data_IF_209933868613
#
_entry.id   IF_209933868613
#
_cell.length_a   1.000
_cell.length_b   1.000
_cell.length_c   1.000
_cell.angle_alpha   90.00
_cell.angle_beta   90.00
_cell.angle_gamma   90.00
#
_symmetry.space_group_name_H-M   'P 1'
#
loop_
_entity.id
_entity.type
_entity.pdbx_description
1 polymer ?
#
# COMPACT_ATOMS: atom_id res chain seq x y z
N UNK A 1 4.03 -17.29 -25.02
CA UNK A 1 3.38 -17.38 -24.02
C UNK A 1 3.95 -17.62 -22.78
N UNK A 2 3.37 -16.87 -21.45
CA UNK A 2 2.36 -15.94 -21.07
C UNK A 2 3.07 -15.21 -20.11
N UNK A 3 2.62 -13.75 -19.69
CA UNK A 3 1.22 -13.73 -19.45
C UNK A 3 0.98 -12.07 -19.59
N UNK A 4 -0.34 -11.61 -19.59
CA UNK A 4 -0.79 -10.57 -19.50
C UNK A 4 -0.32 -9.36 -18.45
N UNK A 5 0.09 -8.84 -19.18
CA UNK A 5 0.44 -6.96 -18.77
C UNK A 5 -1.49 -6.49 -18.03
N UNK A 6 -1.60 -7.56 -16.99
CA UNK A 6 -2.08 -6.20 -16.08
C UNK A 6 -1.81 -5.10 -15.46
N UNK A 7 -1.97 -3.97 -15.65
CA UNK A 7 -0.96 -2.37 -15.73
C UNK A 7 -1.35 -2.55 -14.27
N UNK A 8 -0.37 -2.04 -13.24
CA UNK A 8 -0.65 -2.35 -12.22
C UNK A 8 -1.74 -0.84 -11.61
N UNK A 9 -2.38 -0.40 -10.66
CA UNK A 9 -3.51 0.36 -10.60
C UNK A 9 -2.56 1.57 -10.31
N UNK A 10 -3.07 3.09 -10.26
CA UNK A 10 -2.68 3.83 -10.00
C UNK A 10 -3.42 4.38 -8.79
N UNK A 11 -2.84 3.69 -7.34
CA UNK A 11 -3.79 3.97 -6.25
C UNK A 11 -2.54 5.19 -5.33
N UNK A 12 -3.26 6.12 -4.94
CA UNK A 12 -2.95 7.54 -3.89
C UNK A 12 -4.25 7.18 -3.00
N UNK A 13 -3.29 7.63 -1.50
CA UNK A 13 -4.19 7.67 -0.04
C UNK A 13 -3.53 8.31 1.00
N UNK A 14 -4.18 8.51 1.71
CA UNK A 14 -3.89 9.17 3.13
C UNK A 14 -4.01 8.06 4.45
N UNK A 15 -3.14 8.44 5.19
CA UNK A 15 -3.12 7.96 6.47
C UNK A 15 -3.66 9.03 7.53
N UNK A 16 -3.77 7.91 8.55
CA UNK A 16 -4.54 8.83 10.00
C UNK A 16 -3.39 9.49 10.33
N UNK A 17 -1.66 8.40 11.15
CA UNK A 17 -0.33 8.96 11.41
C UNK A 17 0.63 8.32 9.95
N UNK A 18 1.73 8.64 10.33
CA UNK A 18 2.94 7.85 9.29
C UNK A 18 3.38 6.57 9.46
N UNK A 19 2.54 5.63 8.50
CA UNK A 19 3.13 3.92 8.13
C UNK A 19 3.87 3.55 7.41
N UNK A 20 4.10 4.51 7.00
CA UNK A 20 5.46 4.60 5.45
C UNK A 20 6.27 3.54 5.45
N UNK A 21 6.63 3.33 7.10
CA UNK A 21 7.46 1.78 7.04
C UNK A 21 7.22 0.75 7.51
N UNK A 22 5.98 1.08 7.80
CA UNK A 22 5.33 0.18 8.27
C UNK A 22 4.53 -1.29 7.53
N UNK A 23 4.76 -2.99 7.75
CA UNK A 23 4.43 -4.04 6.49
C UNK A 23 2.83 -3.73 6.64
N UNK A 24 2.50 -3.31 5.80
CA UNK A 24 0.77 -3.92 5.47
C UNK A 24 0.45 -5.14 5.21
N UNK A 25 -0.58 -5.34 5.65
CA UNK A 25 -1.37 -7.07 5.36
C UNK A 25 -2.84 -6.72 5.17
N UNK A 26 -3.67 -7.42 4.35
CA UNK A 26 -5.04 -7.45 3.94
C UNK A 26 -6.00 -8.52 4.50
N UNK A 27 -7.25 -7.66 5.40
CA UNK A 27 -7.93 -8.11 6.32
C UNK A 27 -8.92 -8.51 5.26
N UNK A 28 -10.18 -9.55 5.50
CA UNK A 28 -11.25 -10.02 4.97
C UNK A 28 -12.13 -7.98 5.35
N UNK A 29 -13.52 -8.62 5.08
CA UNK A 29 -14.39 -7.45 4.92
C UNK A 29 -15.00 -7.03 6.66
N UNK A 30 -14.71 -8.27 7.47
CA UNK A 30 -15.30 -8.51 8.71
C UNK A 30 -13.97 -7.57 9.56
N UNK A 31 -12.87 -7.76 8.55
CA UNK A 31 -11.84 -7.14 9.56
C UNK A 31 -11.56 -8.79 10.79
N UNK A 32 -11.87 -10.02 11.06
CA UNK A 32 -11.23 -10.60 11.69
C UNK A 32 -10.47 -11.66 11.16
N UNK A 33 -9.95 -11.76 9.74
CA UNK A 33 -8.76 -12.87 9.15
C UNK A 33 -8.15 -12.06 8.46
N UNK A 34 -6.90 -12.30 8.02
CA UNK A 34 -5.77 -11.96 7.28
C UNK A 34 -6.18 -13.10 6.28
N UNK A 35 -6.63 -12.02 4.98
CA UNK A 35 -6.96 -12.82 3.77
C UNK A 35 -5.31 -12.96 2.40
N UNK A 36 -5.06 -11.52 3.28
CA UNK A 36 -3.66 -11.56 2.24
C UNK A 36 -2.33 -10.57 3.13
N UNK A 37 -1.10 -11.47 2.81
CA UNK A 37 0.64 -10.49 3.44
C UNK A 37 1.46 -11.18 2.63
N UNK A 38 2.47 -10.11 3.06
CA UNK A 38 3.54 -10.48 2.07
C UNK A 38 4.29 -11.77 2.36
N UNK A 39 5.26 -12.55 1.42
CA UNK A 39 6.66 -13.10 1.76
C UNK A 39 7.56 -12.10 1.66
N UNK A 40 8.56 -12.80 2.14
CA UNK A 40 9.91 -11.76 2.79
C UNK A 40 10.10 -11.25 0.87
N UNK A 41 10.16 -11.75 0.25
CA UNK A 41 10.85 -11.23 -1.34
C UNK A 41 9.76 -9.76 -1.45
N UNK A 42 8.27 -9.86 -1.16
CA UNK A 42 7.11 -9.34 -1.60
C UNK A 42 7.77 -7.52 -1.48
N UNK A 43 8.30 -7.56 -0.36
CA UNK A 43 8.67 -6.32 0.39
C UNK A 43 9.48 -5.28 -0.52
N UNK A 44 10.41 -5.92 -1.55
CA UNK A 44 11.42 -5.39 -2.67
C UNK A 44 10.39 -4.80 -3.41
N UNK A 45 10.68 -3.76 -4.37
CA UNK A 45 10.31 -3.38 -5.66
C UNK A 45 11.57 -3.04 -6.06
N UNK A 46 12.09 -2.81 -7.66
CA UNK A 46 12.89 -2.75 -8.23
C UNK A 46 14.71 -2.97 -7.20
N UNK A 47 14.99 -3.65 -6.40
CA UNK A 47 16.00 -3.55 -5.08
C UNK A 47 15.80 -2.60 -4.38
N UNK A 48 15.01 -2.21 -3.98
CA UNK A 48 14.86 -1.43 -2.63
C UNK A 48 13.18 -2.05 -2.17
N UNK A 49 13.40 -1.41 -0.60
CA UNK A 49 11.74 -1.80 -0.17
C UNK A 49 10.75 -0.36 -1.04
N UNK A 50 9.89 -1.42 -0.90
CA UNK A 50 8.51 -1.13 -1.32
C UNK A 50 7.25 -0.04 -0.91
N UNK A 51 8.13 0.95 0.00
CA UNK A 51 7.76 2.04 0.85
C UNK A 51 7.35 2.61 -0.20
N UNK A 52 5.99 3.46 0.48
CA UNK A 52 4.95 4.09 -0.59
C UNK A 52 6.04 5.80 -1.14
N UNK A 53 5.52 6.00 -2.07
CA UNK A 53 6.23 7.62 -2.48
C UNK A 53 5.87 8.74 -1.99
N UNK A 54 6.10 9.66 -1.26
CA UNK A 54 5.20 11.10 -0.85
C UNK A 54 4.90 12.01 -2.23
N UNK A 55 3.42 12.11 -1.71
CA UNK A 55 3.41 13.36 -2.94
C UNK A 55 2.51 14.84 -1.72
N UNK A 56 1.82 15.34 -3.32
CA UNK A 56 1.62 16.14 -2.59
C UNK A 56 0.86 16.29 -1.42
N UNK A 57 0.33 17.29 -0.87
CA UNK A 57 -1.20 17.53 -0.06
C UNK A 57 -0.88 16.14 1.35
N UNK A 58 0.05 15.62 1.39
CA UNK A 58 0.47 14.40 2.48
C UNK A 58 -0.21 12.86 1.88
N UNK A 59 -0.47 13.27 0.49
CA UNK A 59 -0.42 11.82 -0.24
C UNK A 59 0.24 10.84 -0.19
N UNK A 60 -0.02 9.88 -0.37
CA UNK A 60 1.40 8.91 -0.60
C UNK A 60 0.62 7.87 -1.76
N UNK A 61 1.64 7.36 -2.73
CA UNK A 61 2.07 6.56 -4.06
C UNK A 61 1.92 5.36 -3.48
N UNK A 62 0.91 3.95 -4.30
CA UNK A 62 1.56 3.12 -3.53
C UNK A 62 2.03 2.55 -4.51
N UNK A 63 3.32 1.53 -3.82
CA UNK A 63 4.19 0.89 -4.62
C UNK A 63 4.36 -0.44 -3.86
N UNK A 64 3.06 -0.95 -3.02
CA UNK A 64 3.13 -2.60 -2.20
C UNK A 64 2.17 -3.07 -2.74
N UNK A 65 1.04 -2.50 -3.11
CA UNK A 65 -0.29 -3.06 -3.29
C UNK A 65 -1.81 -3.09 -2.28
N UNK A 66 -1.29 -1.82 -1.76
CA UNK A 66 -2.18 -1.47 -0.50
C UNK A 66 -3.98 -1.72 -1.25
N UNK A 67 -5.27 -2.26 -0.21
CA UNK A 67 -6.44 -1.59 -0.73
C UNK A 67 -7.23 -1.31 0.57
N UNK A 68 -8.64 -0.78 0.14
CA UNK A 68 -9.39 -0.22 1.44
C UNK A 68 -9.26 -1.26 2.75
N UNK A 69 -8.90 -2.30 2.44
CA UNK A 69 -8.82 -3.17 3.55
C UNK A 69 -7.73 -3.71 4.21
N UNK A 70 -6.57 -2.49 3.89
CA UNK A 70 -5.34 -2.74 4.19
C UNK A 70 -5.39 -2.39 5.50
N UNK A 71 -4.67 -3.09 6.30
CA UNK A 71 -4.03 -2.28 7.96
C UNK A 71 -2.36 -2.36 8.30
N UNK A 72 -1.94 -2.45 9.22
CA UNK A 72 -0.46 -1.80 9.10
C UNK A 72 -0.23 -2.54 10.38
N UNK A 73 0.92 -3.13 10.01
CA UNK A 73 1.70 -4.29 11.46
C UNK A 73 2.63 -3.29 12.20
N UNK A 74 3.14 -3.60 13.20
CA UNK A 74 4.28 -3.19 13.85
C UNK A 74 5.40 -3.11 12.94
N UNK A 75 6.14 -4.59 12.49
CA UNK A 75 7.07 -4.63 11.58
C UNK A 75 7.28 -3.68 10.94
N UNK A 76 8.35 -3.02 11.13
CA UNK A 76 8.96 -2.37 9.82
C UNK A 76 9.53 -3.26 9.02
N UNK A 77 9.41 -2.21 7.62
CA UNK A 77 10.65 -2.97 6.05
C UNK A 77 11.92 -4.06 7.15
N UNK A 78 12.59 -2.96 7.42
CA UNK A 78 13.85 -3.25 8.29
C UNK A 78 13.90 -4.63 8.82
N UNK A 79 13.14 -4.73 9.95
CA UNK A 79 12.87 -5.48 11.00
C UNK A 79 12.24 -6.67 10.37
N UNK A 80 11.06 -6.61 9.09
CA UNK A 80 10.27 -7.89 8.36
C UNK A 80 11.95 -8.72 7.26
N UNK A 81 12.49 -7.35 7.08
CA UNK A 81 13.57 -8.38 6.19
C UNK A 81 14.82 -9.43 6.59
N UNK A 82 14.59 -8.82 8.06
CA UNK A 82 15.49 -9.81 8.99
C UNK A 82 14.79 -10.79 9.91
N UNK A 83 13.69 -11.04 9.50
CA UNK A 83 13.34 -12.26 9.88
C UNK A 83 13.78 -13.96 9.38
N UNK A 84 14.14 -14.67 10.06
CA UNK A 84 14.36 -15.78 9.51
C UNK A 84 13.13 -16.84 8.36
N UNK A 85 12.19 -16.09 9.39
CA UNK A 85 10.82 -16.80 8.47
C UNK A 85 9.76 -15.78 8.54
N UNK A 86 8.64 -15.39 7.34
CA UNK A 86 7.75 -15.60 7.35
C UNK A 86 7.20 -15.33 9.24
N UNK A 87 6.39 -14.59 10.05
CA UNK A 87 5.52 -14.67 11.08
C UNK A 87 4.04 -15.13 10.68
N UNK A 88 4.02 -16.11 11.87
CA UNK A 88 2.64 -16.58 11.73
C UNK A 88 1.23 -15.84 11.26
N UNK A 89 0.43 -15.99 10.96
CA UNK A 89 -1.00 -15.36 10.78
C UNK A 89 -1.64 -14.41 12.58
N UNK A 90 -1.30 -15.70 13.06
CA UNK A 90 -1.36 -14.97 14.84
C UNK A 90 -0.99 -14.18 15.10
N UNK A 91 0.59 -14.00 14.79
CA UNK A 91 1.77 -13.23 15.28
C UNK A 91 1.54 -11.62 14.81
N UNK A 92 0.93 -12.08 12.77
CA UNK A 92 0.64 -10.77 12.16
C UNK A 92 -0.48 -10.25 12.43
N UNK A 93 -1.79 -11.11 13.02
CA UNK A 93 -2.72 -10.13 13.52
C UNK A 93 -2.50 -9.51 15.21
N UNK A 94 -2.12 -9.89 15.49
CA UNK A 94 -1.41 -9.12 17.03
C UNK A 94 -0.45 -8.11 16.48
N UNK A 95 0.32 -7.79 15.98
CA UNK A 95 0.99 -7.08 15.33
C UNK A 95 0.56 -5.98 14.82
N UNK A 96 -0.70 -5.47 14.53
CA UNK A 96 -1.57 -5.09 13.93
C UNK A 96 -1.87 -3.36 14.78
N UNK A 97 -1.02 -2.63 14.02
CA UNK A 97 -0.97 -1.47 15.20
C UNK A 97 -2.70 -0.08 14.87
N UNK A 98 -3.05 -0.44 13.72
CA UNK A 98 -4.15 0.51 13.38
C UNK A 98 -4.88 -0.02 12.20
N UNK A 99 -6.16 -0.73 12.81
CA UNK A 99 -6.92 -1.69 11.81
C UNK A 99 -7.86 -0.88 11.03
N UNK A 100 -7.78 0.89 10.98
CA UNK A 100 -8.31 1.52 9.91
C UNK A 100 -7.92 2.72 9.91
N UNK A 101 -6.76 2.45 9.22
CA UNK A 101 -5.38 3.50 8.75
C UNK A 101 -5.21 4.49 7.78
N UNK A 102 -6.44 4.22 7.43
CA UNK A 102 -6.78 5.02 5.85
C UNK A 102 -7.84 6.04 5.52
N UNK A 103 -7.47 7.44 5.62
CA UNK A 103 -8.35 8.36 5.51
C UNK A 103 -9.38 8.33 4.66
N UNK A 104 -8.20 8.30 3.63
CA UNK A 104 -9.15 8.58 1.94
C UNK A 104 -8.01 7.84 0.77
N UNK A 105 -8.40 7.19 0.02
CA UNK A 105 -8.15 6.43 -0.87
C UNK A 105 -8.76 7.01 -2.68
N UNK A 106 -7.84 7.00 -3.44
CA UNK A 106 -8.30 6.99 -4.55
C UNK A 106 -7.82 6.20 -5.73
N UNK A 107 -8.28 5.49 -6.67
CA UNK A 107 -8.02 5.00 -7.88
C UNK A 107 -8.34 5.81 -8.98
N UNK A 108 -6.70 5.96 -9.46
CA UNK A 108 -6.70 7.21 -10.65
C UNK A 108 -6.31 6.54 -11.86
N UNK A 109 -6.62 5.34 -12.20
CA UNK A 109 -6.51 4.62 -13.50
C UNK A 109 -5.27 3.92 -13.09
N UNK A 110 -4.29 3.87 -14.08
CA UNK A 110 -3.71 2.96 -14.59
C UNK A 110 -2.04 3.49 -14.05
N UNK A 111 -1.23 2.77 -13.34
CA UNK A 111 0.17 3.18 -12.99
C UNK A 111 1.29 3.99 -14.24
N UNK A 112 1.29 2.94 -15.05
CA UNK A 112 2.41 3.50 -16.40
C UNK A 112 1.77 4.89 -17.51
N UNK A 113 0.04 5.06 -16.84
CA UNK A 113 -0.30 6.13 -17.70
C UNK A 113 0.56 7.47 -17.32
N UNK A 114 1.41 7.27 -16.32
CA UNK A 114 2.39 8.94 -15.37
C UNK A 114 3.76 8.46 -15.42
N UNK A 115 4.29 8.69 -16.36
CA UNK A 115 5.66 9.02 -16.20
C UNK A 115 6.62 9.47 -14.55
N UNK A 116 5.88 10.64 -13.77
CA UNK A 116 6.76 11.19 -12.96
C UNK A 116 5.89 11.37 -11.73
N UNK A 117 6.28 11.36 -10.53
CA UNK A 117 5.16 12.10 -9.43
C UNK A 117 4.70 13.20 -9.69
N UNK A 118 5.40 14.42 -10.20
CA UNK A 118 4.73 15.37 -10.71
C UNK A 118 3.88 15.23 -11.90
N UNK A 119 2.97 14.10 -12.44
CA UNK A 119 1.86 14.17 -12.90
C UNK A 119 0.86 13.58 -12.01
N UNK A 120 1.36 12.59 -10.94
CA UNK A 120 0.52 12.11 -10.49
C UNK A 120 0.31 13.54 -9.00
N UNK A 121 1.10 14.23 -8.96
CA UNK A 121 0.82 16.06 -7.93
C UNK A 121 -0.30 16.69 -8.82
N UNK A 122 -0.33 16.76 -10.28
CA UNK A 122 -1.30 17.81 -10.83
C UNK A 122 -2.81 17.13 -10.84
N UNK A 123 -3.12 15.39 -10.72
CA UNK A 123 -4.12 14.72 -10.23
C UNK A 123 -4.66 15.58 -8.84
N UNK A 124 -3.76 15.56 -7.75
CA UNK A 124 -3.61 15.75 -6.58
C UNK A 124 -4.61 17.35 -6.32
N UNK A 125 -4.08 18.10 -7.42
CA UNK A 125 -4.14 19.47 -7.72
C UNK A 125 -5.02 19.90 -8.18
N UNK A 126 -5.82 18.90 -9.14
CA UNK A 126 -7.14 19.35 -9.74
C UNK A 126 -8.19 18.60 -9.14
N UNK A 127 -8.00 18.16 -7.66
CA UNK A 127 -9.55 17.78 -7.02
C UNK A 127 -9.76 16.02 -7.44
N UNK A 128 -8.90 15.06 -7.60
CA UNK A 128 -9.66 13.75 -8.15
C UNK A 128 -10.03 13.81 -9.56
N UNK A 129 -10.54 14.43 -10.28
CA UNK A 129 -11.35 14.60 -11.61
C UNK A 129 -12.20 13.58 -11.99
N UNK A 130 -10.57 12.51 -12.62
CA UNK A 130 -10.94 11.59 -13.07
C UNK A 130 -10.30 10.06 -11.99
N UNK A 131 -10.65 10.40 -10.88
CA UNK A 131 -10.46 9.44 -10.14
C UNK A 131 -11.56 8.94 -9.30
N UNK A 132 -11.64 7.72 -9.06
CA UNK A 132 -12.80 6.79 -7.95
C UNK A 132 -12.22 6.95 -6.79
N UNK A 133 -12.63 7.66 -5.61
CA UNK A 133 -12.58 7.52 -4.36
C UNK A 133 -13.28 5.79 -3.73
N UNK A 134 -12.63 5.30 -3.18
CA UNK A 134 -11.98 3.48 -2.77
C UNK A 134 -12.46 3.73 -1.32
N UNK A 135 -11.76 4.62 -0.67
CA UNK A 135 -12.23 4.92 0.84
C UNK A 135 -12.30 6.46 1.17
#
# INVERSE_FOLDING_TARGET
MQSSNMQAPLIIYKTTKDYSNHIPIVLNESRDRIVSYPAMTDIYFNGAFAKPTRLASGFLLDNFGVSANSVYTSFTFEEYAKLEKVPSLQELMESVIDYNPFIEMYHCGKRDDFETTNDINNIIRSKFENCKRIR
#
